data_IF_505779522777
#
_entry.id   IF_505779522777
#
_cell.length_a   1.000
_cell.length_b   1.000
_cell.length_c   1.000
_cell.angle_alpha   90.00
_cell.angle_beta   90.00
_cell.angle_gamma   90.00
#
_symmetry.space_group_name_H-M   'P 1'
#
loop_
_entity.id
_entity.type
_entity.pdbx_description
1 polymer ?
#
# COMPACT_ATOMS: atom_id res chain seq x y z
N UNK A 1 -34.31 27.41 -22.99
CA UNK A 1 -35.34 26.44 -23.18
C UNK A 1 -34.43 25.33 -23.39
N UNK A 2 -33.91 24.58 -22.00
CA UNK A 2 -33.78 23.24 -22.37
C UNK A 2 -35.21 22.60 -23.03
N UNK A 3 -34.69 21.49 -24.16
CA UNK A 3 -35.65 21.06 -24.61
C UNK A 3 -35.76 19.69 -24.42
N UNK A 4 -37.19 19.38 -24.24
CA UNK A 4 -37.12 17.89 -23.13
C UNK A 4 -36.51 16.86 -23.53
N UNK A 5 -36.16 16.65 -25.19
CA UNK A 5 -35.35 15.26 -25.59
C UNK A 5 -33.96 15.45 -25.51
N UNK A 6 -32.90 16.82 -24.88
CA UNK A 6 -32.17 16.60 -24.14
C UNK A 6 -31.67 16.37 -23.02
N UNK A 7 -32.69 16.41 -22.18
CA UNK A 7 -32.99 15.91 -21.19
C UNK A 7 -33.17 14.10 -21.21
N UNK A 8 -34.15 13.82 -21.84
CA UNK A 8 -33.63 12.54 -21.78
C UNK A 8 -32.84 11.57 -22.53
N UNK A 9 -31.40 12.39 -23.31
CA UNK A 9 -30.56 12.46 -23.69
C UNK A 9 -29.55 12.08 -22.77
N UNK A 10 -29.70 12.95 -22.02
CA UNK A 10 -28.70 13.38 -21.04
C UNK A 10 -28.72 11.48 -20.11
N UNK A 11 -29.85 11.79 -19.90
CA UNK A 11 -30.31 10.49 -18.58
C UNK A 11 -29.68 8.94 -18.90
N UNK A 12 -29.58 8.88 -20.50
CA UNK A 12 -29.39 7.52 -21.22
C UNK A 12 -27.85 7.52 -20.81
N UNK A 13 -27.58 8.76 -21.48
CA UNK A 13 -25.96 8.34 -21.23
C UNK A 13 -25.55 8.61 -19.46
N UNK A 14 -25.92 9.02 -18.54
CA UNK A 14 -25.36 8.76 -17.34
C UNK A 14 -25.78 7.06 -17.04
N UNK A 15 -26.44 6.48 -17.15
CA UNK A 15 -26.78 4.53 -17.08
C UNK A 15 -25.74 4.02 -17.82
N UNK A 16 -24.83 4.49 -19.13
CA UNK A 16 -23.86 4.22 -19.25
C UNK A 16 -22.07 4.23 -18.43
N UNK A 17 -22.71 4.34 -17.32
CA UNK A 17 -21.66 4.60 -17.01
C UNK A 17 -20.85 3.21 -15.86
N UNK A 18 -19.19 3.20 -16.50
CA UNK A 18 -18.57 2.13 -16.23
C UNK A 18 -18.48 1.06 -15.18
N UNK A 19 -18.74 0.45 -15.55
CA UNK A 19 -18.34 -0.86 -14.46
C UNK A 19 -17.29 -1.60 -13.88
N UNK A 20 -16.97 -0.38 -12.31
CA UNK A 20 -15.48 -0.79 -11.93
C UNK A 20 -15.48 -2.03 -11.13
N UNK A 21 -14.30 -2.58 -11.32
CA UNK A 21 -13.83 -3.96 -11.15
C UNK A 21 -12.99 -3.74 -9.84
N UNK A 22 -13.89 -4.01 -8.99
CA UNK A 22 -13.04 -3.41 -7.70
C UNK A 22 -12.19 -4.93 -7.71
N UNK A 23 -10.92 -4.71 -7.18
CA UNK A 23 -9.86 -5.99 -7.00
C UNK A 23 -10.22 -6.14 -5.84
N UNK A 24 -11.06 -7.25 -5.09
CA UNK A 24 -11.18 -7.97 -4.26
C UNK A 24 -10.13 -8.78 -4.43
N UNK A 25 -8.61 -8.72 -3.26
CA UNK A 25 -8.12 -9.86 -3.14
C UNK A 25 -9.01 -11.20 -2.38
N UNK A 26 -8.99 -12.10 -2.87
CA UNK A 26 -9.22 -13.56 -2.31
C UNK A 26 -8.45 -13.37 -0.98
N UNK A 27 -9.06 -13.21 0.24
CA UNK A 27 -8.15 -13.88 1.62
C UNK A 27 -8.15 -15.59 1.76
N UNK A 28 -7.63 -16.01 0.70
CA UNK A 28 -7.73 -17.90 1.19
C UNK A 28 -7.68 -18.29 2.22
N UNK A 29 -8.56 -18.26 2.97
CA UNK A 29 -8.47 -18.74 4.32
C UNK A 29 -8.12 -20.15 4.68
N UNK A 30 -7.36 -20.87 3.34
CA UNK A 30 -6.82 -22.39 3.09
C UNK A 30 -5.26 -22.47 2.35
N UNK A 31 -5.30 -21.57 2.21
CA UNK A 31 -3.84 -20.92 1.76
C UNK A 31 -3.17 -20.62 2.90
N UNK A 32 -1.74 -21.26 3.62
CA UNK A 32 -1.25 -20.29 4.46
C UNK A 32 -0.60 -19.44 3.54
N UNK A 33 -1.00 -18.15 3.69
CA UNK A 33 -0.35 -16.98 3.26
C UNK A 33 1.24 -16.70 3.82
N UNK A 34 1.88 -17.29 3.40
CA UNK A 34 3.19 -17.09 3.74
C UNK A 34 3.63 -16.11 4.12
N UNK A 35 3.38 -14.92 5.15
CA UNK A 35 3.28 -13.79 5.22
C UNK A 35 4.76 -12.99 5.23
N UNK A 36 5.25 -12.54 4.16
CA UNK A 36 6.30 -12.82 3.85
C UNK A 36 7.19 -11.22 4.63
N UNK A 37 6.30 -10.73 5.21
CA UNK A 37 6.90 -9.42 6.28
C UNK A 37 6.26 -9.94 7.60
N UNK A 38 6.93 -9.24 8.97
CA UNK A 38 6.24 -9.31 9.81
C UNK A 38 6.01 -7.87 9.98
N UNK A 39 4.55 -7.99 10.84
CA UNK A 39 4.31 -6.34 11.25
C UNK A 39 5.69 -5.62 12.19
N UNK A 40 5.47 -4.48 11.31
CA UNK A 40 6.94 -3.40 11.09
C UNK A 40 6.54 -3.44 13.25
N UNK A 41 7.73 -2.52 13.51
CA UNK A 41 7.76 -2.36 14.56
C UNK A 41 8.93 -1.46 15.48
N UNK A 42 8.58 -0.66 16.67
CA UNK A 42 7.63 -0.18 16.92
C UNK A 42 6.57 0.09 16.35
N UNK A 43 5.31 -0.10 16.72
CA UNK A 43 4.06 0.83 16.31
C UNK A 43 2.73 1.13 17.68
N UNK A 44 3.41 2.31 17.94
CA UNK A 44 3.41 3.90 17.14
C UNK A 44 4.92 4.07 17.03
N UNK A 45 5.78 4.18 15.85
CA UNK A 45 7.26 4.73 15.72
C UNK A 45 7.63 6.20 15.95
N UNK A 46 8.58 6.46 16.49
CA UNK A 46 9.29 7.74 16.91
C UNK A 46 10.29 8.61 16.03
N UNK A 47 11.19 7.49 15.82
CA UNK A 47 12.90 7.92 15.23
C UNK A 47 12.88 6.72 14.25
N UNK A 48 12.47 5.54 14.61
CA UNK A 48 12.82 4.26 13.76
C UNK A 48 11.56 3.49 13.86
N UNK A 49 11.97 2.71 12.80
CA UNK A 49 10.76 1.70 12.32
C UNK A 49 11.69 0.55 11.77
N UNK A 50 11.86 -0.67 12.04
CA UNK A 50 11.76 -1.88 11.64
C UNK A 50 11.18 -2.76 11.09
N UNK A 51 11.58 -3.37 9.31
CA UNK A 51 10.92 -4.03 8.93
C UNK A 51 12.28 -5.69 9.09
N UNK A 52 11.07 -6.59 9.31
CA UNK A 52 11.44 -7.82 9.28
C UNK A 52 10.63 -8.88 8.30
N UNK A 53 11.90 -9.25 7.38
CA UNK A 53 11.25 -10.16 6.57
C UNK A 53 11.58 -11.69 6.47
N UNK A 54 10.93 -13.00 6.02
CA UNK A 54 10.89 -13.88 6.54
C UNK A 54 11.98 -14.52 5.48
N UNK A 55 13.05 -15.53 5.94
CA UNK A 55 14.08 -15.71 4.80
C UNK A 55 13.53 -16.66 4.05
N UNK A 56 13.37 -16.79 3.04
CA UNK A 56 12.81 -17.99 2.29
C UNK A 56 12.57 -17.81 0.29
N UNK A 57 13.30 -16.78 -0.14
CA UNK A 57 12.94 -16.56 -1.40
C UNK A 57 13.98 -15.81 -2.14
N UNK A 58 14.46 -16.09 -2.94
CA UNK A 58 15.80 -16.05 -3.61
C UNK A 58 15.07 -14.57 -4.84
N UNK A 59 13.94 -13.83 -4.24
CA UNK A 59 12.72 -13.08 -5.21
C UNK A 59 13.58 -11.39 -4.65
N UNK A 60 14.58 -10.78 -5.76
CA UNK A 60 14.03 -9.51 -4.99
C UNK A 60 12.89 -8.36 -5.46
N UNK A 61 12.90 -8.00 -3.80
CA UNK A 61 11.40 -7.66 -3.45
C UNK A 61 12.32 -5.91 -2.86
N UNK A 62 10.81 -4.81 -3.64
CA UNK A 62 11.19 -3.27 -3.27
C UNK A 62 10.41 -3.07 -2.00
N UNK A 63 10.61 -2.70 -0.91
CA UNK A 63 9.75 -1.92 -0.34
C UNK A 63 9.78 -0.48 -0.04
N UNK A 64 8.22 -0.09 -0.41
CA UNK A 64 8.30 1.51 -0.70
C UNK A 64 7.21 2.01 0.15
N UNK A 65 7.44 2.97 0.79
CA UNK A 65 6.20 3.54 2.33
C UNK A 65 6.02 5.04 1.23
N UNK A 66 4.86 4.89 1.56
CA UNK A 66 3.84 6.37 1.32
C UNK A 66 3.46 6.92 3.05
N UNK A 67 3.01 8.25 2.57
CA UNK A 67 2.32 8.74 3.72
C UNK A 67 0.98 8.50 3.28
N UNK A 68 -0.10 8.99 4.12
CA UNK A 68 -1.52 8.74 3.93
C UNK A 68 -1.98 9.62 2.73
N UNK A 69 -1.40 10.48 2.14
CA UNK A 69 -1.79 11.22 0.65
C UNK A 69 -1.19 10.71 -0.49
N UNK A 70 -0.53 9.42 -0.22
CA UNK A 70 0.10 8.32 -1.18
C UNK A 70 1.12 9.35 -1.96
N UNK A 71 2.59 10.34 -0.91
CA UNK A 71 3.26 10.79 -1.45
C UNK A 71 4.54 9.62 -0.93
N UNK A 72 5.07 9.40 -2.17
CA UNK A 72 6.34 8.28 -1.62
C UNK A 72 7.68 9.20 -0.51
N UNK A 73 7.75 8.41 0.49
CA UNK A 73 8.53 8.96 1.69
C UNK A 73 10.39 8.51 1.40
N UNK A 74 9.79 6.79 0.92
CA UNK A 74 11.13 6.07 1.09
C UNK A 74 10.96 5.16 -0.13
N UNK A 75 12.06 4.61 -0.27
CA UNK A 75 12.15 3.35 -1.13
C UNK A 75 13.44 2.49 -1.46
N UNK A 76 12.81 1.35 -0.82
CA UNK A 76 14.36 0.35 -0.33
C UNK A 76 14.58 -0.76 -1.63
N UNK A 77 15.46 -1.05 -2.18
CA UNK A 77 15.57 -1.83 -2.96
C UNK A 77 16.66 -3.15 -2.60
N UNK A 78 17.65 -2.59 -1.84
CA UNK A 78 18.24 -4.10 -1.40
C UNK A 78 17.97 -4.55 0.05
N UNK A 79 16.61 -5.24 0.13
CA UNK A 79 16.01 -5.46 1.80
C UNK A 79 17.11 -6.99 1.99
N UNK A 80 17.50 -6.38 3.40
CA UNK A 80 18.19 -7.42 4.57
C UNK A 80 16.98 -7.96 5.41
N UNK A 81 17.50 -8.95 5.69
CA UNK A 81 16.59 -9.88 6.72
C UNK A 81 15.68 -9.34 7.38
N UNK A 82 16.54 -7.60 8.47
CA UNK A 82 15.91 -6.63 8.87
C UNK A 82 16.91 -5.61 8.44
N UNK A 83 15.55 -4.57 7.75
CA UNK A 83 15.84 -3.05 7.40
C UNK A 83 15.48 -2.58 8.46
N UNK A 84 15.90 -1.36 8.99
CA UNK A 84 15.57 -0.16 9.44
C UNK A 84 15.24 1.11 8.93
N UNK A 85 14.34 2.04 9.14
CA UNK A 85 14.41 2.96 8.08
C UNK A 85 14.32 4.33 9.64
N UNK A 86 14.79 5.11 9.34
CA UNK A 86 14.61 6.47 10.16
C UNK A 86 13.71 7.29 9.28
N UNK A 87 12.54 7.78 10.70
CA UNK A 87 11.95 8.36 10.68
C UNK A 87 12.19 9.68 10.90
N UNK A 88 13.26 10.59 10.58
CA UNK A 88 13.49 12.03 11.08
C UNK A 88 12.41 12.66 10.17
N UNK A 89 12.41 12.68 8.55
CA UNK A 89 11.79 13.16 8.10
C UNK A 89 9.81 13.14 7.95
N UNK A 90 9.72 12.53 8.56
CA UNK A 90 8.20 11.88 8.90
C UNK A 90 7.71 12.92 9.86
N UNK A 91 6.45 13.10 9.48
CA UNK A 91 5.40 13.84 10.24
C UNK A 91 4.62 12.71 11.01
N UNK A 92 3.78 12.87 11.96
CA UNK A 92 3.01 12.37 12.99
C UNK A 92 2.17 11.96 11.88
N UNK A 93 1.56 11.05 11.93
CA UNK A 93 0.54 10.36 11.29
C UNK A 93 0.66 8.78 11.20
N UNK A 94 -0.11 8.12 9.52
CA UNK A 94 -0.27 7.16 8.87
C UNK A 94 0.58 6.63 7.90
N UNK A 95 1.60 6.10 7.97
CA UNK A 95 1.99 5.48 6.60
C UNK A 95 1.62 4.06 5.87
N UNK A 96 1.73 4.21 4.91
CA UNK A 96 1.28 2.93 4.55
C UNK A 96 2.65 2.63 3.91
N UNK A 97 2.69 0.83 3.87
CA UNK A 97 4.30 0.16 3.45
C UNK A 97 3.88 -0.99 2.07
N UNK A 98 4.54 -0.97 1.05
CA UNK A 98 4.48 -1.77 -0.13
C UNK A 98 5.33 -2.20 -0.25
N UNK A 99 5.53 -4.13 -0.37
CA UNK A 99 6.66 -4.95 -0.79
C UNK A 99 6.19 -5.19 -1.97
N UNK A 100 7.01 -4.95 -3.09
CA UNK A 100 6.45 -5.02 -4.79
C UNK A 100 7.40 -6.12 -5.06
N UNK A 101 7.30 -6.96 -6.15
CA UNK A 101 8.22 -7.82 -6.71
C UNK A 101 9.06 -6.81 -7.86
N UNK A 102 9.99 -7.75 -8.91
CA UNK A 102 10.39 -7.30 -9.50
C UNK A 102 9.45 -6.64 -10.91
N UNK A 103 8.51 -7.18 -10.93
CA UNK A 103 7.52 -6.71 -11.97
C UNK A 103 6.60 -5.95 -11.80
N UNK A 104 6.93 -5.09 -10.44
CA UNK A 104 6.35 -4.02 -10.09
C UNK A 104 4.57 -3.88 -8.97
N UNK A 105 4.17 -5.77 -9.35
CA UNK A 105 3.50 -6.02 -8.63
C UNK A 105 3.12 -5.96 -7.05
N UNK A 106 2.38 -5.56 -6.11
CA UNK A 106 2.07 -5.46 -4.84
C UNK A 106 1.87 -6.67 -4.59
N UNK A 107 3.24 -7.35 -3.69
CA UNK A 107 3.00 -8.86 -3.58
C UNK A 107 2.19 -8.89 -1.50
N UNK A 108 2.71 -7.87 -0.91
CA UNK A 108 2.54 -7.34 0.25
C UNK A 108 2.00 -6.10 0.87
N UNK A 109 1.25 -5.48 1.84
CA UNK A 109 1.32 -4.40 1.88
C UNK A 109 0.16 -4.29 3.25
N UNK A 110 1.00 -3.07 4.41
CA UNK A 110 0.36 -2.77 5.72
C UNK A 110 0.58 -1.08 5.77
N UNK A 111 -0.02 -0.57 7.33
CA UNK A 111 0.11 0.46 7.43
C UNK A 111 1.04 0.42 9.05
N UNK A 112 1.60 1.75 9.60
CA UNK A 112 1.91 1.92 10.52
C UNK A 112 1.93 3.63 11.26
N UNK A 113 1.81 3.91 12.65
CA UNK A 113 1.71 4.80 13.00
C UNK A 113 3.44 5.42 13.31
N UNK A 114 3.06 6.88 12.69
CA UNK A 114 4.47 7.76 13.42
C UNK A 114 3.99 8.98 14.28
N UNK A 115 4.78 8.96 15.57
CA UNK A 115 4.54 10.30 16.36
C UNK A 115 5.51 10.88 16.74
N UNK A 116 5.61 12.08 16.27
CA UNK A 116 6.83 13.21 16.80
C UNK A 116 6.89 13.56 18.00
N UNK A 117 7.30 13.77 18.81
CA UNK A 117 7.37 14.96 19.79
C UNK A 117 7.72 15.67 19.86
#
# INVERSE_FOLDING_TARGET
MIKTYTLFFLMVCCCLSFRAKAQYSPKNENATVTKIIKPPYPNPATSRINFEFQKNNDKHYVLIVYNFLGKKMEEVKDLSYRTELNLDNYYTGIYIYQLRDQNGNIVESGKFNVIKN
#
